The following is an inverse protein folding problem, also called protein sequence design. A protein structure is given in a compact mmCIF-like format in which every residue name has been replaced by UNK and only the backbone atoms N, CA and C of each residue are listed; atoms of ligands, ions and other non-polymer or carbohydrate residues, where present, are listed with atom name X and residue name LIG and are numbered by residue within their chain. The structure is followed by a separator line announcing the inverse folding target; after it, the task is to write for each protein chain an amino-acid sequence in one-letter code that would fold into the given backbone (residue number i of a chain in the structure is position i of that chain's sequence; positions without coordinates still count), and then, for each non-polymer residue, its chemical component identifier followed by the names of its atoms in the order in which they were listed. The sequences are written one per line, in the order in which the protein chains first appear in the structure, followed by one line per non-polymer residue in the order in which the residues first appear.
data_IF_976743060530
#
_entry.id   IF_976743060530
#
_cell.length_a   1.000
_cell.length_b   1.000
_cell.length_c   1.000
_cell.angle_alpha   90.00
_cell.angle_beta   90.00
_cell.angle_gamma   90.00
#
_symmetry.space_group_name_H-M   'P 1'
#
loop_
_entity.id
_entity.type
_entity.pdbx_description
1 polymer ?
#
# COMPACT_ATOMS: atom_id res chain seq x y z
N UNK A 1 3.51 12.24 14.65
CA UNK A 1 3.70 13.19 13.57
C UNK A 1 4.97 13.12 12.88
N UNK A 2 5.77 12.92 12.71
CA UNK A 2 6.98 13.99 11.71
C UNK A 2 6.87 14.51 10.32
N UNK A 3 7.62 15.46 9.99
CA UNK A 3 8.37 15.58 8.58
C UNK A 3 7.86 14.03 8.12
N UNK A 4 9.09 13.31 8.43
CA UNK A 4 9.85 11.79 7.51
C UNK A 4 8.36 10.83 7.59
N UNK A 5 7.58 10.61 8.66
CA UNK A 5 6.86 9.80 8.46
C UNK A 5 5.32 10.12 7.68
N UNK A 6 4.54 11.48 7.58
CA UNK A 6 3.91 12.70 7.20
C UNK A 6 3.73 11.76 5.91
N UNK A 7 4.80 11.84 5.30
CA UNK A 7 4.83 11.44 3.30
C UNK A 7 3.93 10.23 3.29
N UNK A 8 4.28 9.55 3.91
CA UNK A 8 3.73 7.92 3.73
C UNK A 8 2.46 7.98 4.96
N UNK A 9 2.18 8.35 5.49
CA UNK A 9 0.79 8.05 6.32
C UNK A 9 -0.28 9.13 5.69
N UNK A 10 -0.08 10.53 5.29
CA UNK A 10 -1.33 11.26 4.79
C UNK A 10 -2.43 10.60 3.97
N UNK A 11 -1.93 10.20 3.10
CA UNK A 11 -2.84 9.12 2.30
C UNK A 11 -3.80 8.34 2.54
N UNK A 12 -3.26 7.36 3.58
CA UNK A 12 -4.12 6.53 4.55
C UNK A 12 -4.75 7.19 5.34
N UNK A 13 -4.21 8.22 5.82
CA UNK A 13 -5.31 9.33 7.30
C UNK A 13 -6.39 9.83 6.28
N UNK A 14 -5.55 10.30 4.93
CA UNK A 14 -7.03 11.46 4.60
C UNK A 14 -7.74 10.70 3.30
N UNK A 15 -7.46 10.41 2.32
CA UNK A 15 -8.02 9.42 1.76
C UNK A 15 -9.25 8.15 1.95
N UNK A 16 -8.04 6.67 2.08
CA UNK A 16 -8.80 6.05 2.72
C UNK A 16 -9.56 5.95 4.28
N UNK A 17 -8.90 6.53 5.13
CA UNK A 17 -10.12 7.16 6.38
C UNK A 17 -11.12 8.19 6.47
N UNK A 18 -10.96 8.71 5.61
CA UNK A 18 -11.89 10.25 4.90
C UNK A 18 -11.38 11.26 5.88
N UNK A 19 -10.72 10.82 6.83
CA UNK A 19 -9.88 12.31 7.44
C UNK A 19 -10.04 13.60 6.90
N UNK A 20 -10.28 14.79 7.53
CA UNK A 20 -9.88 16.20 6.79
C UNK A 20 -8.35 16.15 7.86
N UNK A 21 -7.29 16.66 7.02
CA UNK A 21 -5.77 16.91 6.86
C UNK A 21 -5.51 18.46 7.12
N UNK A 22 -4.76 18.51 7.59
CA UNK A 22 -4.77 20.28 7.66
C UNK A 22 -3.27 20.45 8.27
N UNK A 23 -2.65 21.63 7.33
CA UNK A 23 -0.83 21.96 7.87
C UNK A 23 -0.33 23.18 7.80
N UNK A 24 -0.31 23.57 9.00
CA UNK A 24 0.19 25.47 9.28
C UNK A 24 0.53 25.11 10.60
N UNK A 25 1.50 26.27 10.13
CA UNK A 25 2.95 26.45 11.18
C UNK A 25 4.27 25.25 11.54
N UNK A 26 4.13 24.00 10.64
CA UNK A 26 4.68 22.76 10.90
C UNK A 26 4.09 21.77 11.86
N UNK A 27 2.73 22.27 12.04
CA UNK A 27 1.89 21.47 13.08
C UNK A 27 0.89 20.67 12.19
N UNK A 28 0.31 19.60 12.80
CA UNK A 28 -0.55 18.71 11.40
C UNK A 28 -2.20 18.78 12.29
N UNK A 29 -3.08 18.85 11.88
CA UNK A 29 -4.44 18.81 11.99
C UNK A 29 -5.25 17.84 11.47
N UNK A 30 -5.67 16.55 12.27
CA UNK A 30 -6.61 16.01 11.95
C UNK A 30 -8.13 16.13 12.11
N UNK A 31 -9.19 16.58 11.35
CA UNK A 31 -10.08 16.24 12.02
C UNK A 31 -10.13 18.05 12.67
N UNK A 32 -9.22 19.26 12.45
CA UNK A 32 -9.32 20.29 13.20
C UNK A 32 -8.60 19.95 14.50
N UNK A 33 -7.79 19.08 15.05
CA UNK A 33 -7.55 18.87 16.31
C UNK A 33 -5.73 18.96 16.06
N UNK A 34 -4.98 19.73 16.85
CA UNK A 34 -3.73 19.38 16.66
C UNK A 34 -3.05 17.98 16.96
N UNK A 35 -2.34 16.61 15.95
CA UNK A 35 -2.18 15.63 16.50
C UNK A 35 -0.88 15.92 15.82
N UNK A 36 -0.10 15.04 16.90
CA UNK A 36 1.36 14.31 17.25
C UNK A 36 1.39 12.90 17.34
N UNK A 37 0.33 12.19 17.43
CA UNK A 37 -0.13 10.82 17.06
C UNK A 37 -1.17 10.43 16.37
N UNK A 38 -1.25 9.09 15.47
CA UNK A 38 -2.20 8.83 14.69
C UNK A 38 -2.21 7.52 15.19
N UNK A 39 -3.75 6.61 15.07
CA UNK A 39 -4.26 5.15 15.11
C UNK A 39 -4.81 5.03 14.03
N UNK A 40 -4.11 4.16 13.15
CA UNK A 40 -5.09 3.80 11.86
C UNK A 40 -6.06 2.72 12.27
N UNK A 41 -6.97 3.22 11.85
CA UNK A 41 -8.89 2.27 11.64
C UNK A 41 -8.84 1.08 11.33
N UNK A 42 -7.67 0.49 10.48
CA UNK A 42 -7.54 -0.79 9.83
C UNK A 42 -6.26 -1.21 9.66
N UNK A 43 -5.72 -2.36 9.16
CA UNK A 43 -4.62 -2.78 8.96
C UNK A 43 -4.37 -2.42 7.68
N UNK A 44 -2.73 -1.90 7.24
CA UNK A 44 -2.54 -1.12 6.53
C UNK A 44 -0.62 -2.34 5.97
N UNK A 45 -0.61 -2.45 4.57
CA UNK A 45 0.52 -3.33 4.05
C UNK A 45 1.04 -1.92 2.92
N UNK A 46 2.13 -2.91 3.14
CA UNK A 46 3.70 -2.35 2.27
C UNK A 46 3.63 -3.38 1.32
N UNK A 47 3.12 -3.03 -0.10
CA UNK A 47 3.52 -3.75 -1.28
C UNK A 47 4.83 -3.58 -1.96
N UNK A 48 5.44 -4.66 -2.34
CA UNK A 48 6.73 -4.20 -3.10
C UNK A 48 6.37 -5.70 -3.96
N UNK A 49 7.15 -5.43 -5.71
CA UNK A 49 6.69 -5.90 -6.37
C UNK A 49 8.47 -6.55 -6.57
N UNK A 50 8.63 -7.63 -7.31
CA UNK A 50 9.60 -8.49 -7.08
C UNK A 50 10.85 -8.16 -8.11
N UNK A 51 9.95 -7.52 -9.51
CA UNK A 51 11.08 -6.72 -10.15
C UNK A 51 11.12 -4.93 -10.05
N UNK A 52 12.13 -5.19 -8.78
CA UNK A 52 12.22 -3.71 -8.39
C UNK A 52 12.10 -2.88 -9.46
N UNK A 53 13.04 -2.63 -10.29
CA UNK A 53 13.16 -1.62 -11.33
C UNK A 53 11.99 -1.54 -11.82
N UNK A 54 10.86 -2.12 -11.78
CA UNK A 54 9.92 -2.24 -13.36
C UNK A 54 8.38 -2.34 -12.42
N UNK A 55 8.61 -1.72 -10.80
CA UNK A 55 7.22 -2.05 -10.36
C UNK A 55 7.03 -0.75 -9.88
N UNK A 56 5.69 -0.22 -9.75
CA UNK A 56 4.81 0.98 -9.16
C UNK A 56 4.19 0.74 -8.05
N UNK A 57 5.08 0.51 -7.05
CA UNK A 57 3.99 -0.51 -5.88
C UNK A 57 4.73 0.85 -4.55
N UNK A 58 4.59 0.48 -3.16
CA UNK A 58 4.21 1.25 -2.45
C UNK A 58 5.26 2.26 -1.81
N UNK A 59 6.51 2.24 -2.74
CA UNK A 59 7.52 3.51 -3.15
C UNK A 59 6.98 4.54 -3.38
N UNK A 60 6.14 4.32 -4.70
CA UNK A 60 5.58 5.31 -5.00
C UNK A 60 4.31 5.95 -4.63
N UNK A 61 3.22 5.15 -4.17
CA UNK A 61 1.79 5.44 -3.64
C UNK A 61 1.62 5.06 -2.29
N UNK A 62 2.05 4.51 -1.38
CA UNK A 62 1.96 4.45 -0.21
C UNK A 62 1.63 3.09 0.28
N UNK A 63 0.74 2.31 1.60
CA UNK A 63 0.37 1.92 1.89
C UNK A 63 -1.22 1.60 1.02
N UNK A 64 -1.50 -0.01 1.15
CA UNK A 64 -2.63 -0.73 1.10
C UNK A 64 -3.49 -0.58 1.67
N UNK A 65 -4.49 -0.42 2.11
CA UNK A 65 -5.38 -0.51 3.04
C UNK A 65 -6.36 -2.19 2.88
N UNK A 66 -6.58 -2.46 3.58
CA UNK A 66 -7.05 -4.54 4.35
C UNK A 66 -7.79 -4.55 3.28
N UNK A 67 -8.64 -3.43 2.98
CA UNK A 67 -9.94 -3.24 2.16
C UNK A 67 -9.86 -3.74 1.00
N UNK A 68 -8.95 -3.22 0.18
CA UNK A 68 -8.20 -3.57 -0.61
C UNK A 68 -7.38 -4.84 -0.96
N UNK A 69 -7.21 -5.54 0.04
CA UNK A 69 -6.27 -6.82 -0.16
C UNK A 69 -7.72 -7.87 -0.65
N UNK A 70 -7.95 -8.59 -1.81
CA UNK A 70 -8.52 -9.53 -2.23
C UNK A 70 -8.14 -10.75 -1.97
N UNK A 71 -7.09 -10.59 -2.19
CA UNK A 71 -6.35 -12.28 -1.35
C UNK A 71 -5.04 -12.47 -2.30
N UNK A 72 -4.68 -13.64 -1.47
CA UNK A 72 -3.46 -13.69 -2.08
C UNK A 72 -3.24 -15.13 -3.57
N UNK A 73 -2.37 -14.85 -3.89
CA UNK A 73 -1.96 -15.41 -5.50
C UNK A 73 -1.17 -17.25 -4.81
N UNK A 74 -1.63 -18.24 -4.87
CA UNK A 74 -1.22 -19.96 -4.52
C UNK A 74 -0.77 -20.68 -5.88
N UNK A 75 -1.48 -20.37 -7.35
CA UNK A 75 -1.40 -21.42 -8.09
C UNK A 75 -1.27 -20.63 -9.53
N UNK A 76 -0.19 -20.93 -9.83
CA UNK A 76 0.21 -20.85 -11.95
C UNK A 76 -1.08 -21.80 -12.39
N UNK A 77 -2.06 -21.35 -12.93
CA UNK A 77 -2.73 -22.13 -13.66
C UNK A 77 -2.48 -22.07 -15.17
N UNK A 78 -1.68 -21.11 -15.30
CA UNK A 78 -1.29 -21.06 -16.61
C UNK A 78 -0.19 -20.44 -17.08
N UNK A 79 0.90 -20.65 -18.36
CA UNK A 79 1.51 -19.81 -18.56
C UNK A 79 1.93 -20.20 -19.71
N UNK A 80 2.09 -18.62 -21.09
CA UNK A 80 2.33 -18.70 -22.33
C UNK A 80 3.83 -17.68 -22.60
N UNK A 81 4.65 -17.79 -23.30
CA UNK A 81 5.35 -17.08 -23.89
C UNK A 81 5.87 -17.79 -25.25
N UNK A 82 4.95 -16.95 -26.33
CA UNK A 82 5.61 -17.84 -27.73
C UNK A 82 5.03 -19.44 -27.75
N UNK A 83 4.71 -19.69 -26.98
CA UNK A 83 4.13 -21.30 -26.57
C UNK A 83 4.10 -21.49 -25.28
N UNK A 84 3.16 -22.79 -24.45
CA UNK A 84 2.65 -23.22 -23.21
C UNK A 84 4.37 -23.33 -22.52
N UNK A 85 4.27 -22.39 -21.63
CA UNK A 85 5.54 -23.12 -20.30
C UNK A 85 5.24 -24.19 -19.65
N UNK A 86 5.25 -25.53 -19.94
CA UNK A 86 4.85 -26.63 -18.91
C UNK A 86 5.36 -26.71 -17.55
N UNK A 87 6.70 -26.57 -18.01
CA UNK A 87 7.49 -26.21 -16.32
C UNK A 87 6.87 -25.03 -15.39
N UNK A 88 5.69 -23.88 -15.26
CA UNK A 88 5.49 -23.11 -14.49
C UNK A 88 4.06 -23.67 -14.32
N UNK A 89 3.63 -24.86 -15.12
CA UNK A 89 2.32 -24.77 -14.70
C UNK A 89 1.95 -25.90 -13.58
N UNK A 90 0.42 -25.86 -12.89
CA UNK A 90 0.33 -25.92 -11.80
C UNK A 90 1.43 -25.87 -10.17
N UNK A 91 2.23 -24.72 -11.09
CA UNK A 91 3.66 -24.88 -9.74
C UNK A 91 3.00 -23.92 -8.45
N UNK A 92 3.04 -24.24 -7.15
CA UNK A 92 1.93 -22.92 -6.35
C UNK A 92 3.17 -21.81 -6.48
N UNK A 93 2.63 -20.83 -5.91
CA UNK A 93 3.41 -19.59 -5.82
C UNK A 93 3.97 -19.79 -4.02
N UNK A 94 5.23 -19.68 -4.12
CA UNK A 94 5.88 -19.67 -2.82
C UNK A 94 5.73 -17.97 -2.13
#
# INVERSE_FOLDING_TARGET
LTPGNVILYKRAISVYENNKWEEHDGKYFINGKEATSYTFKMNYYWMMGDNRHRSQDSRYWGFVPEDHVVGSAWLIWMSYDKGIRWNRIMNKIR
#
